data_IF_599362480264
#
_entry.id   IF_599362480264
#
_cell.length_a   1.000
_cell.length_b   1.000
_cell.length_c   1.000
_cell.angle_alpha   90.00
_cell.angle_beta   90.00
_cell.angle_gamma   90.00
#
_symmetry.space_group_name_H-M   'P 1'
#
loop_
_entity.id
_entity.type
_entity.pdbx_description
1 polymer ?
#
# COMPACT_ATOMS: atom_id res chain seq x y z
N UNK A 1 -5.32 -3.72 -8.84
CA UNK A 1 -3.86 -2.94 -8.17
C UNK A 1 -2.74 -2.72 -8.91
N UNK A 2 -1.79 -4.29 -8.43
CA UNK A 2 -0.33 -4.59 -8.70
C UNK A 2 0.06 -3.68 -10.29
N UNK A 3 -0.71 -4.53 -11.55
CA UNK A 3 -0.52 -3.88 -12.54
C UNK A 3 -0.76 -2.45 -13.27
N UNK A 4 -1.74 -1.85 -12.80
CA UNK A 4 -1.53 -0.43 -12.07
C UNK A 4 -0.50 0.46 -12.28
N UNK A 5 0.04 -0.01 -11.00
CA UNK A 5 1.49 0.94 -10.32
C UNK A 5 2.34 0.01 -10.59
N UNK A 6 2.40 -0.88 -11.71
CA UNK A 6 3.88 -1.33 -12.55
C UNK A 6 3.82 -0.31 -13.90
N UNK A 7 2.64 -0.37 -14.03
CA UNK A 7 2.62 0.62 -15.47
C UNK A 7 3.30 2.07 -15.66
N UNK A 8 3.13 2.32 -14.51
CA UNK A 8 3.65 3.81 -14.09
C UNK A 8 4.64 3.97 -13.15
N UNK A 9 5.30 2.33 -13.31
CA UNK A 9 6.54 2.62 -12.19
C UNK A 9 7.06 3.00 -10.32
N UNK A 10 5.55 2.69 -10.27
CA UNK A 10 5.27 3.23 -8.68
C UNK A 10 5.18 1.78 -8.05
N UNK A 11 4.92 1.10 -8.51
CA UNK A 11 4.91 -0.15 -7.82
C UNK A 11 5.90 -0.55 -6.69
N UNK A 12 7.42 -0.19 -6.93
CA UNK A 12 8.02 0.02 -5.93
C UNK A 12 8.28 0.72 -4.99
N UNK A 13 7.32 1.61 -4.73
CA UNK A 13 6.45 2.21 -3.38
C UNK A 13 5.89 1.56 -2.67
N UNK A 14 5.49 0.64 -2.78
CA UNK A 14 4.30 -0.25 -2.24
C UNK A 14 5.37 -1.57 -1.29
N UNK A 15 6.08 -2.18 -2.18
CA UNK A 15 6.89 -3.49 -2.55
C UNK A 15 7.98 -3.56 -1.11
N UNK A 16 8.72 -2.16 -0.99
CA UNK A 16 9.47 -1.47 0.04
C UNK A 16 10.98 -1.47 -0.88
N UNK A 17 11.23 -1.41 -1.84
CA UNK A 17 11.97 -1.17 -2.54
C UNK A 17 12.29 -0.05 -3.07
N UNK A 18 11.76 1.40 -2.72
CA UNK A 18 12.20 2.33 -2.29
C UNK A 18 11.41 2.96 -1.33
N UNK A 19 12.31 3.21 0.07
CA UNK A 19 12.23 3.23 1.46
C UNK A 19 12.17 5.10 1.17
N UNK A 20 12.17 4.74 2.48
CA UNK A 20 11.89 6.46 3.17
C UNK A 20 13.44 6.93 3.24
N UNK A 21 13.53 7.94 2.66
CA UNK A 21 15.32 8.21 2.40
C UNK A 21 15.25 9.71 3.94
N UNK A 22 14.31 9.29 4.77
CA UNK A 22 14.93 10.20 5.78
C UNK A 22 14.52 11.91 5.59
N UNK A 23 13.86 12.58 6.49
CA UNK A 23 13.66 14.00 5.93
C UNK A 23 14.77 14.85 6.00
N UNK A 24 16.40 14.70 6.70
CA UNK A 24 17.37 15.50 5.88
C UNK A 24 17.56 15.63 4.40
N UNK A 25 17.08 13.90 3.61
CA UNK A 25 18.02 14.06 2.35
C UNK A 25 17.01 14.89 1.32
N UNK A 26 17.80 15.19 0.12
CA UNK A 26 16.94 15.96 -0.84
C UNK A 26 16.13 15.74 -1.63
N UNK A 27 15.58 14.11 -1.70
CA UNK A 27 15.14 13.56 -2.13
C UNK A 27 13.34 12.92 -1.23
N UNK A 28 13.17 13.67 0.56
CA UNK A 28 12.19 13.50 0.97
C UNK A 28 11.57 13.78 0.09
N UNK A 29 11.24 15.09 0.00
CA UNK A 29 9.90 15.69 -0.75
C UNK A 29 8.91 15.16 -1.78
N UNK A 30 10.24 14.75 -2.44
CA UNK A 30 10.19 13.95 -3.96
C UNK A 30 9.17 12.27 -3.31
N UNK A 31 9.83 11.96 -2.34
CA UNK A 31 9.69 10.31 -1.70
C UNK A 31 8.08 10.65 -1.83
N UNK A 32 7.70 11.65 -0.55
CA UNK A 32 6.22 12.34 0.20
C UNK A 32 5.24 12.16 -1.16
N UNK A 33 5.74 13.01 -1.82
CA UNK A 33 4.68 13.09 -3.05
C UNK A 33 4.53 12.17 -3.81
N UNK A 34 5.36 11.12 -4.01
CA UNK A 34 5.11 10.02 -4.87
C UNK A 34 4.50 9.09 -3.81
N UNK A 35 4.60 8.81 -2.40
CA UNK A 35 3.67 8.10 -1.65
C UNK A 35 2.47 8.34 -1.16
N UNK A 36 2.08 9.74 -1.07
CA UNK A 36 0.81 10.41 -1.24
C UNK A 36 -0.21 10.20 -2.64
N UNK A 37 1.02 10.08 -3.68
CA UNK A 37 -0.10 9.62 -4.60
C UNK A 37 -0.47 8.31 -4.75
N UNK A 38 0.28 7.45 -4.27
CA UNK A 38 0.24 6.12 -4.41
C UNK A 38 -0.77 5.55 -3.61
N UNK A 39 -1.05 6.14 -1.74
CA UNK A 39 -1.88 6.11 -1.27
C UNK A 39 -3.12 6.14 -1.93
N UNK A 40 -3.50 7.73 -1.98
CA UNK A 40 -4.77 8.22 -3.25
C UNK A 40 -5.18 6.99 -4.14
N UNK A 41 -4.24 6.72 -5.22
CA UNK A 41 -4.26 5.27 -6.10
C UNK A 41 -5.05 4.70 -5.06
N UNK A 42 -4.22 3.88 -3.96
CA UNK A 42 -4.98 3.14 -3.18
C UNK A 42 -6.16 3.28 -2.78
N UNK A 43 -6.45 4.18 -1.84
CA UNK A 43 -7.61 4.56 -1.19
C UNK A 43 -9.11 4.94 -1.95
N UNK A 44 -8.34 5.75 -3.06
CA UNK A 44 -9.73 5.46 -4.06
C UNK A 44 -9.81 4.28 -4.88
N UNK A 45 -10.04 3.14 -4.62
CA UNK A 45 -10.23 2.03 -5.12
C UNK A 45 -11.01 0.98 -3.86
N UNK A 46 -10.98 1.22 -3.11
CA UNK A 46 -11.26 0.78 -1.90
C UNK A 46 -12.81 1.32 -1.80
N UNK A 47 -13.49 0.03 -1.38
CA UNK A 47 -14.86 0.45 -0.96
C UNK A 47 -14.90 1.58 0.29
N UNK A 48 -15.78 1.98 0.99
CA UNK A 48 -15.88 3.27 1.91
C UNK A 48 -15.74 2.59 3.38
N UNK A 49 -16.56 1.68 3.49
CA UNK A 49 -15.85 0.55 4.52
C UNK A 49 -14.81 0.10 4.89
N UNK A 50 -13.80 0.26 4.28
CA UNK A 50 -12.20 -0.84 3.98
C UNK A 50 -11.40 0.57 4.20
N UNK A 51 -11.94 2.00 3.23
CA UNK A 51 -11.46 3.01 3.40
C UNK A 51 -11.40 3.60 4.99
N UNK A 52 -12.07 3.68 5.89
CA UNK A 52 -12.14 3.76 7.38
C UNK A 52 -11.30 3.10 7.85
N UNK A 53 -11.67 1.90 7.79
CA UNK A 53 -10.30 0.55 8.44
C UNK A 53 -8.79 1.46 7.86
N UNK A 54 -8.73 2.07 7.66
CA UNK A 54 -7.06 2.45 7.25
C UNK A 54 -6.89 3.90 6.87
N UNK A 55 -7.34 4.56 7.52
CA UNK A 55 -7.69 6.27 7.78
C UNK A 55 -5.64 6.52 8.66
N UNK A 56 -5.29 5.31 9.53
CA UNK A 56 -4.26 5.66 10.70
C UNK A 56 -3.07 4.80 9.91
N UNK A 57 -2.76 5.07 8.94
CA UNK A 57 -1.97 4.66 7.76
C UNK A 57 -1.61 5.92 6.79
N UNK A 58 0.45 5.97 7.41
CA UNK A 58 0.75 7.04 6.75
C UNK A 58 1.64 6.95 5.35
N UNK A 59 2.19 5.74 5.19
CA UNK A 59 2.70 5.12 4.12
C UNK A 59 1.59 4.15 3.26
N UNK A 60 1.91 4.49 2.30
CA UNK A 60 1.49 3.39 1.18
C UNK A 60 1.98 1.95 1.12
N UNK A 61 3.13 1.70 1.46
CA UNK A 61 3.82 -0.03 1.51
C UNK A 61 2.93 0.10 2.64
N UNK A 62 2.85 0.05 3.53
CA UNK A 62 1.98 -0.16 4.89
C UNK A 62 0.41 -0.26 4.79
N UNK A 63 -0.03 0.64 4.31
CA UNK A 63 -1.83 0.37 3.51
C UNK A 63 -1.15 -1.14 2.73
N UNK A 64 -0.10 -1.09 1.95
CA UNK A 64 -0.80 -2.04 1.17
C UNK A 64 0.12 -3.55 1.66
N UNK A 65 0.46 -4.19 2.22
CA UNK A 65 0.52 -4.55 3.59
C UNK A 65 -0.09 -5.52 4.41
N UNK A 66 -0.90 -4.23 4.65
CA UNK A 66 -1.93 -4.59 4.90
C UNK A 66 -3.15 -5.38 4.52
N UNK A 67 -3.72 -4.48 3.46
CA UNK A 67 -4.53 -4.93 2.01
C UNK A 67 -3.97 -6.80 1.86
N UNK A 68 -2.74 -6.49 1.69
CA UNK A 68 -2.36 -7.81 1.19
C UNK A 68 -2.39 -8.69 2.01
N UNK A 69 -1.97 -9.29 3.43
CA UNK A 69 -2.41 -9.86 4.53
C UNK A 69 -4.15 -9.87 4.47
N UNK A 70 -4.99 -8.99 4.65
CA UNK A 70 -6.40 -9.22 4.51
C UNK A 70 -7.35 -9.93 3.86
N UNK A 71 -6.54 -9.85 2.33
CA UNK A 71 -7.10 -10.03 1.40
C UNK A 71 -6.13 -11.21 0.52
N UNK A 72 -5.11 -11.63 1.52
CA UNK A 72 -4.24 -12.93 0.87
C UNK A 72 -4.49 -14.38 1.21
N UNK A 73 -5.89 -14.08 2.42
CA UNK A 73 -6.40 -14.59 3.20
C UNK A 73 -7.83 -15.64 2.15
N UNK A 74 -7.85 -15.92 0.98
CA UNK A 74 -8.90 -16.37 0.45
C UNK A 74 -8.77 -18.23 0.44
N UNK A 75 -7.51 -18.43 1.68
CA UNK A 75 -7.16 -20.25 1.60
C UNK A 75 -7.32 -20.66 3.11
N UNK A 76 -7.36 -19.69 4.32
CA UNK A 76 -7.83 -20.04 5.51
C UNK A 76 -8.93 -21.12 5.86
N UNK A 77 -9.82 -21.09 5.28
CA UNK A 77 -10.58 -22.01 5.92
C UNK A 77 -10.82 -23.34 5.32
N UNK A 78 -9.84 -23.81 4.65
CA UNK A 78 -9.38 -25.49 3.79
C UNK A 78 -8.69 -26.29 5.42
N UNK A 79 -8.31 -25.55 6.63
CA UNK A 79 -7.81 -26.55 7.54
C UNK A 79 -8.21 -26.51 8.80
N UNK A 80 -9.76 -27.05 9.20
CA UNK A 80 -9.85 -27.52 10.20
C UNK A 80 -10.21 -29.20 10.05
N UNK A 81 -8.77 -30.20 10.22
CA UNK A 81 -9.35 -31.32 10.19
C UNK A 81 -10.29 -31.63 11.40
N UNK A 82 -11.41 -32.36 11.05
CA UNK A 82 -12.34 -33.17 11.89
C UNK A 82 -11.60 -34.15 12.54
#
# INVERSE_FOLDING_TARGET
MKRALQSKNKFKFVDGSIKNPGISHHLYDSWVRCNTTVFGWITRTLSQEIAQSIVYFESAQDLWEDLKDRFSKGDYFMAQPS
#
